data_IF_242831842933
#
_entry.id   IF_242831842933
#
_cell.length_a   1.000
_cell.length_b   1.000
_cell.length_c   1.000
_cell.angle_alpha   90.00
_cell.angle_beta   90.00
_cell.angle_gamma   90.00
#
_symmetry.space_group_name_H-M   'P 1'
#
loop_
_entity.id
_entity.type
_entity.pdbx_description
1 polymer ?
#
# COMPACT_ATOMS: atom_id res chain seq x y z
N UNK A 1 39.95 -46.52 41.11
CA UNK A 1 40.37 -45.58 40.38
C UNK A 1 39.27 -45.67 39.45
N UNK A 2 38.22 -44.98 39.29
CA UNK A 2 37.10 -44.71 38.08
C UNK A 2 38.02 -43.58 37.96
N UNK A 3 37.62 -43.81 36.17
CA UNK A 3 37.96 -42.56 35.60
C UNK A 3 36.29 -41.72 34.79
N UNK A 4 35.78 -40.40 35.34
CA UNK A 4 34.78 -39.74 34.70
C UNK A 4 34.75 -39.22 33.01
N UNK A 5 33.74 -40.04 32.50
CA UNK A 5 33.87 -40.10 30.96
C UNK A 5 33.27 -38.37 30.83
N UNK A 6 33.63 -37.48 30.12
CA UNK A 6 33.24 -36.35 29.74
C UNK A 6 31.86 -36.75 28.25
N UNK A 7 30.67 -36.38 28.51
CA UNK A 7 29.85 -36.50 27.68
C UNK A 7 29.90 -34.95 26.85
N UNK A 8 30.36 -34.68 25.74
CA UNK A 8 30.40 -33.56 24.77
C UNK A 8 28.86 -33.25 24.41
N UNK A 9 27.87 -32.57 24.79
CA UNK A 9 26.69 -31.78 24.60
C UNK A 9 26.92 -30.95 23.23
N UNK A 10 26.92 -31.50 21.66
CA UNK A 10 26.12 -31.18 20.68
C UNK A 10 25.24 -29.93 21.15
N UNK A 11 25.29 -28.62 21.49
CA UNK A 11 24.29 -27.73 20.71
C UNK A 11 23.90 -27.99 19.70
N UNK A 12 23.39 -28.79 18.93
CA UNK A 12 22.21 -28.20 17.65
C UNK A 12 22.06 -26.70 17.50
N UNK A 13 22.09 -25.24 17.16
CA UNK A 13 21.81 -24.55 17.05
C UNK A 13 21.00 -24.32 15.87
N UNK A 14 19.86 -24.97 15.82
CA UNK A 14 18.68 -24.46 15.29
C UNK A 14 18.49 -23.21 14.30
N UNK A 15 19.52 -22.62 13.61
CA UNK A 15 18.94 -21.04 13.42
C UNK A 15 18.12 -21.55 12.25
N UNK A 16 16.38 -21.42 12.64
CA UNK A 16 15.80 -21.60 11.71
C UNK A 16 15.67 -20.19 10.50
N UNK A 17 16.18 -20.16 9.71
CA UNK A 17 16.50 -19.04 8.65
C UNK A 17 15.05 -18.96 8.04
N UNK A 18 14.68 -18.35 8.93
CA UNK A 18 13.36 -17.73 8.39
C UNK A 18 13.50 -16.94 7.11
N UNK A 19 13.45 -17.74 5.90
CA UNK A 19 13.68 -17.49 4.39
C UNK A 19 12.37 -16.46 4.47
N UNK A 20 13.04 -15.06 4.61
CA UNK A 20 12.16 -13.61 4.42
C UNK A 20 11.80 -13.71 2.97
N UNK A 21 10.70 -14.45 2.37
CA UNK A 21 10.08 -14.12 0.91
C UNK A 21 9.94 -12.73 0.60
N UNK A 22 10.96 -12.00 0.24
CA UNK A 22 10.82 -10.42 -0.47
C UNK A 22 9.92 -10.33 -1.69
N UNK A 23 8.75 -10.37 -2.00
CA UNK A 23 7.98 -10.06 -3.44
C UNK A 23 8.80 -8.95 -4.08
N UNK A 24 8.02 -8.44 -5.35
CA UNK A 24 8.65 -7.15 -5.78
C UNK A 24 7.56 -5.90 -4.83
N UNK A 25 8.10 -5.78 -3.97
CA UNK A 25 7.63 -4.82 -2.61
C UNK A 25 8.67 -3.23 -2.83
N UNK A 26 9.32 -3.04 -3.51
CA UNK A 26 9.75 -2.19 -3.50
C UNK A 26 9.44 -1.05 -4.62
N UNK A 27 9.10 0.51 -4.21
CA UNK A 27 8.42 1.76 -5.07
C UNK A 27 9.33 1.99 -6.19
N UNK A 28 9.22 2.42 -7.23
CA UNK A 28 9.68 2.31 -8.51
C UNK A 28 10.44 3.65 -7.97
N UNK A 29 9.37 4.99 -7.92
CA UNK A 29 9.82 6.27 -7.13
C UNK A 29 9.48 6.45 -5.74
N UNK A 30 9.43 7.61 -5.32
CA UNK A 30 9.20 8.14 -3.87
C UNK A 30 7.55 8.63 -4.17
N UNK A 31 6.58 8.11 -4.69
CA UNK A 31 4.76 8.76 -4.73
C UNK A 31 4.78 8.57 -3.60
N UNK A 32 4.73 7.46 -3.38
CA UNK A 32 4.09 6.98 -1.95
C UNK A 32 4.86 7.00 -0.93
N UNK A 33 5.66 8.03 -0.88
CA UNK A 33 6.63 8.39 0.39
C UNK A 33 5.93 9.02 1.35
N UNK A 34 4.69 9.45 1.30
CA UNK A 34 3.91 9.66 2.09
C UNK A 34 3.27 9.02 3.06
N UNK A 35 2.72 7.33 2.42
CA UNK A 35 2.27 6.24 2.85
C UNK A 35 3.70 6.11 3.80
N UNK A 36 4.29 5.27 3.44
CA UNK A 36 5.54 4.70 3.93
C UNK A 36 6.47 5.66 5.25
N UNK A 37 6.08 6.73 4.83
CA UNK A 37 6.53 7.68 6.16
C UNK A 37 5.26 7.57 7.12
N UNK A 38 4.41 7.34 7.29
CA UNK A 38 3.37 7.47 8.17
C UNK A 38 3.46 6.02 8.72
N UNK A 39 3.02 4.93 7.40
CA UNK A 39 2.82 3.12 7.86
C UNK A 39 4.10 2.53 8.54
N UNK A 40 5.34 3.33 7.78
CA UNK A 40 6.71 2.86 8.10
C UNK A 40 7.01 1.67 7.18
N UNK A 41 6.08 1.05 6.17
CA UNK A 41 6.74 -0.09 4.95
C UNK A 41 5.82 0.64 3.51
N UNK A 42 6.43 -0.23 3.09
CA UNK A 42 5.96 0.33 1.42
C UNK A 42 4.37 -0.36 1.31
N UNK A 43 3.64 0.34 0.43
CA UNK A 43 1.90 -0.15 0.38
C UNK A 43 2.05 -1.85 0.02
N UNK A 44 3.18 -2.02 -1.20
CA UNK A 44 3.27 -3.06 -1.28
C UNK A 44 3.74 -4.26 -0.35
N UNK A 45 4.51 -4.09 0.71
CA UNK A 45 4.64 -4.61 1.68
C UNK A 45 3.44 -4.99 2.95
N UNK A 46 2.76 -3.88 2.57
CA UNK A 46 1.63 -3.95 3.80
C UNK A 46 0.70 -4.85 3.11
N UNK A 47 0.71 -4.88 1.87
CA UNK A 47 -0.24 -5.98 0.70
C UNK A 47 -0.26 -7.04 0.70
N UNK A 48 1.14 -7.41 0.71
CA UNK A 48 1.70 -8.58 0.67
C UNK A 48 1.97 -9.15 2.18
N UNK A 49 1.60 -8.61 3.19
CA UNK A 49 1.88 -8.65 4.46
C UNK A 49 0.07 -9.61 4.66
N UNK A 50 -0.65 -8.71 4.69
CA UNK A 50 -2.02 -8.54 4.73
C UNK A 50 -2.44 -10.22 3.66
N UNK A 51 -2.22 -10.53 3.01
CA UNK A 51 -2.60 -11.79 1.99
C UNK A 51 -1.80 -12.76 2.76
N UNK A 52 -0.66 -12.27 3.00
CA UNK A 52 0.75 -13.69 3.93
C UNK A 52 -0.52 -14.10 5.18
N UNK A 53 -1.56 -13.58 6.06
CA UNK A 53 -2.12 -14.01 6.68
C UNK A 53 -3.01 -15.07 6.08
N UNK A 54 -3.70 -15.23 5.15
CA UNK A 54 -4.32 -16.49 4.35
C UNK A 54 -3.73 -17.46 3.33
N UNK A 55 -2.54 -17.04 3.08
CA UNK A 55 -1.57 -17.15 2.11
C UNK A 55 -0.05 -17.24 2.43
N UNK A 56 0.18 -17.97 3.73
CA UNK A 56 2.14 -17.58 3.77
C UNK A 56 3.02 -17.48 3.01
N UNK A 57 2.77 -18.06 1.85
CA UNK A 57 3.56 -18.57 0.32
C UNK A 57 3.52 -17.66 -0.51
N UNK A 58 2.24 -16.49 -0.31
CA UNK A 58 2.08 -15.00 -0.64
C UNK A 58 3.20 -14.23 -1.13
N UNK A 59 3.21 -13.35 -2.15
CA UNK A 59 4.32 -12.77 -2.49
C UNK A 59 4.18 -12.03 -3.87
N UNK A 60 4.05 -10.87 -3.27
CA UNK A 60 3.92 -9.47 -4.41
C UNK A 60 5.00 -9.88 -5.68
N UNK A 61 3.92 -9.98 -7.27
CA UNK A 61 4.75 -10.18 -8.10
C UNK A 61 5.03 -9.00 -8.62
N UNK A 62 4.89 -8.74 -10.16
CA UNK A 62 5.05 -7.46 -11.25
C UNK A 62 3.71 -7.35 -11.36
N UNK A 63 2.99 -6.44 -10.59
CA UNK A 63 1.63 -5.93 -11.47
C UNK A 63 1.78 -5.40 -12.97
N UNK A 64 0.58 -5.96 -13.37
CA UNK A 64 0.17 -5.39 -14.68
C UNK A 64 -0.11 -3.75 -14.62
N UNK A 65 0.69 -3.62 -16.04
CA UNK A 65 0.06 -2.43 -15.98
C UNK A 65 -1.49 -1.46 -16.46
N UNK A 66 -2.32 -2.60 -16.33
CA UNK A 66 -3.56 -2.58 -16.37
C UNK A 66 -4.32 -2.54 -15.15
N UNK A 67 -5.30 -1.88 -14.98
CA UNK A 67 -6.14 -2.07 -13.50
C UNK A 67 -6.95 -3.21 -13.54
N UNK A 68 -7.23 -4.24 -12.45
CA UNK A 68 -6.70 -4.00 -11.23
C UNK A 68 -5.06 -4.38 -10.92
N UNK A 69 -4.11 -4.00 -10.77
CA UNK A 69 -2.69 -4.77 -11.19
C UNK A 69 -2.67 -6.34 -10.57
N UNK A 70 -3.34 -6.60 -9.79
CA UNK A 70 -3.40 -7.38 -9.06
C UNK A 70 -4.73 -8.32 -9.53
N UNK A 71 -5.09 -9.66 -9.10
CA UNK A 71 -6.08 -10.33 -8.44
C UNK A 71 -6.20 -10.91 -6.97
N UNK A 72 -7.59 -11.08 -6.64
CA UNK A 72 -7.98 -11.87 -5.31
C UNK A 72 -7.88 -13.54 -6.22
N UNK A 73 -6.91 -13.90 -5.98
CA UNK A 73 -6.95 -15.73 -6.41
C UNK A 73 -6.47 -16.45 -4.84
N UNK A 74 -6.57 -16.11 -3.92
CA UNK A 74 -6.13 -16.69 -3.09
C UNK A 74 -7.19 -17.54 -2.67
N UNK A 75 -7.02 -19.34 -2.11
CA UNK A 75 -8.17 -20.30 -1.69
C UNK A 75 -8.94 -19.61 -0.29
N UNK A 76 -8.35 -18.93 0.53
CA UNK A 76 -8.89 -17.93 1.44
C UNK A 76 -9.42 -16.57 1.09
N UNK A 77 -10.13 -16.75 0.97
CA UNK A 77 -10.60 -15.10 0.66
C UNK A 77 -10.72 -14.16 1.26
N UNK A 78 -10.70 -13.96 2.44
CA UNK A 78 -10.88 -13.24 3.37
C UNK A 78 -9.91 -12.30 3.36
N UNK A 79 -8.69 -12.80 3.07
CA UNK A 79 -7.85 -11.84 3.06
C UNK A 79 -7.44 -10.74 2.03
N UNK A 80 -8.31 -11.12 0.63
CA UNK A 80 -8.34 -10.11 -0.48
C UNK A 80 -9.82 -10.01 -1.02
N UNK A 81 -11.15 -10.72 -0.52
CA UNK A 81 -12.12 -10.08 -1.18
C UNK A 81 -12.47 -9.26 -0.07
N UNK A 82 -12.11 -8.14 -0.51
CA UNK A 82 -12.34 -6.56 0.93
C UNK A 82 -11.80 -5.45 -0.14
N UNK A 83 -12.30 -4.07 0.40
CA UNK A 83 -12.12 -2.87 -0.60
C UNK A 83 -10.76 -2.75 0.15
N UNK A 84 -10.09 -2.76 1.27
CA UNK A 84 -9.06 -2.60 1.68
C UNK A 84 -7.47 -3.27 1.16
N UNK A 85 -7.69 -4.34 0.96
CA UNK A 85 -7.12 -5.63 -0.29
C UNK A 85 -6.96 -4.73 -1.37
N UNK A 86 -7.92 -4.39 -1.93
CA UNK A 86 -8.51 -4.17 -3.14
C UNK A 86 -7.39 -2.65 -3.60
N UNK A 87 -7.72 -1.25 -2.22
CA UNK A 87 -6.63 0.06 -2.24
C UNK A 87 -5.84 -0.35 -2.30
N UNK A 88 -5.54 -1.46 -1.18
CA UNK A 88 -3.73 -1.42 -0.82
C UNK A 88 -2.92 -2.44 -2.19
N UNK A 89 -3.72 -2.87 -3.02
CA UNK A 89 -3.38 -3.38 -4.63
C UNK A 89 -3.33 -2.14 -5.41
N UNK A 90 -3.84 -1.23 -5.37
CA UNK A 90 -3.82 -0.27 -6.15
C UNK A 90 -2.51 0.44 -5.78
N UNK A 91 -2.14 0.76 -4.47
CA UNK A 91 -1.26 1.47 -3.92
C UNK A 91 -0.49 0.75 -4.11
N UNK A 92 0.12 -0.37 -4.46
CA UNK A 92 0.55 -1.41 -4.61
C UNK A 92 1.44 -1.35 -6.08
N UNK A 93 0.72 -0.90 -7.23
CA UNK A 93 0.07 -0.76 -8.47
C UNK A 93 1.36 0.20 -8.94
N UNK A 94 0.76 1.72 -7.99
CA UNK A 94 0.92 3.01 -8.31
C UNK A 94 2.50 2.50 -7.85
N UNK A 95 3.20 2.39 -6.45
CA UNK A 95 4.36 2.18 -6.29
C UNK A 95 5.28 1.25 -7.23
N UNK A 96 5.10 0.16 -7.65
CA UNK A 96 5.82 -0.42 -8.68
C UNK A 96 5.89 0.18 -10.31
N UNK A 97 4.81 1.05 -10.67
CA UNK A 97 4.33 1.43 -11.92
C UNK A 97 4.63 2.61 -12.24
N UNK A 98 4.30 3.45 -11.30
CA UNK A 98 4.28 4.91 -11.44
C UNK A 98 6.37 5.16 -11.04
N UNK A 99 6.11 5.73 -12.11
CA UNK A 99 8.16 6.16 -12.20
C UNK A 99 7.76 7.84 -12.54
N UNK A 100 6.92 8.52 -12.30
CA UNK A 100 6.20 9.86 -12.33
C UNK A 100 7.25 10.41 -10.63
N UNK A 101 7.71 11.99 -10.73
CA UNK A 101 7.94 12.25 -9.28
C UNK A 101 6.42 12.70 -8.21
N UNK A 102 6.66 12.66 -7.22
CA UNK A 102 5.39 12.69 -6.42
C UNK A 102 4.30 14.15 -6.05
N UNK A 103 4.43 14.51 -7.25
CA UNK A 103 3.63 15.57 -7.46
C UNK A 103 2.49 15.20 -8.84
N UNK A 104 2.82 14.17 -9.09
CA UNK A 104 1.37 13.87 -10.70
C UNK A 104 0.41 12.74 -10.08
N UNK A 105 0.10 12.71 -10.37
CA UNK A 105 -1.81 12.24 -9.94
C UNK A 105 -0.69 10.93 -10.32
N UNK A 106 -1.64 9.82 -10.04
CA UNK A 106 -1.25 8.50 -9.86
C UNK A 106 -2.49 7.64 -10.85
N UNK A 107 -2.31 6.45 -10.91
CA UNK A 107 -2.68 5.33 -11.85
C UNK A 107 -4.18 5.28 -10.88
N UNK A 108 -5.37 5.69 -11.57
CA UNK A 108 -6.76 6.44 -11.17
C UNK A 108 -7.20 4.81 -11.68
N UNK A 109 -8.26 4.23 -10.77
CA UNK A 109 -8.86 3.25 -11.40
C UNK A 109 -10.80 3.52 -11.26
N UNK A 110 -10.76 3.35 -12.90
CA UNK A 110 -12.75 3.69 -13.12
C UNK A 110 -13.66 2.88 -12.31
N UNK A 111 -14.80 3.16 -12.43
CA UNK A 111 -15.90 2.41 -11.53
C UNK A 111 -15.66 1.12 -12.10
N UNK A 112 -16.50 0.18 -10.91
CA UNK A 112 -16.32 -1.54 -11.26
C UNK A 112 -15.03 -2.09 -11.31
N UNK A 113 -13.63 -1.78 -11.39
CA UNK A 113 -12.14 -1.86 -10.90
C UNK A 113 -12.26 -3.16 -10.23
N UNK A 114 -12.85 -2.50 -8.48
CA UNK A 114 -12.77 -3.23 -7.97
C UNK A 114 -13.63 -4.84 -7.76
N UNK A 115 -14.62 -4.59 -8.78
CA UNK A 115 -15.60 -5.96 -9.77
C UNK A 115 -14.36 -7.16 -10.11
N UNK A 116 -13.71 -6.06 -10.99
CA UNK A 116 -12.84 -6.98 -11.47
C UNK A 116 -11.61 -7.84 -10.73
N UNK A 117 -11.39 -6.89 -9.69
CA UNK A 117 -9.75 -7.42 -8.81
C UNK A 117 -10.61 -8.74 -7.90
N UNK A 118 -12.01 -8.61 -7.78
CA UNK A 118 -12.42 -9.78 -6.64
C UNK A 118 -12.92 -11.00 -7.65
N UNK A 119 -12.89 -10.94 -8.85
CA UNK A 119 -13.33 -12.20 -9.96
C UNK A 119 -14.41 -12.57 -8.90
N UNK A 120 -13.64 -14.12 -8.78
CA UNK A 120 -15.06 -15.16 -7.98
C UNK A 120 -14.95 -14.78 -6.77
N UNK A 121 -14.87 -14.10 -5.90
CA UNK A 121 -15.34 -13.93 -4.59
C UNK A 121 -16.95 -13.32 -4.14
N UNK A 122 -17.59 -13.73 -5.21
CA UNK A 122 -18.94 -12.90 -4.97
C UNK A 122 -18.83 -11.27 -4.41
N UNK A 123 -20.03 -10.84 -3.80
CA UNK A 123 -19.84 -9.35 -3.28
C UNK A 123 -18.51 -8.80 -2.64
N UNK A 124 -18.08 -9.41 -1.77
CA UNK A 124 -16.80 -9.43 -1.39
C UNK A 124 -17.54 -8.60 0.31
N UNK A 125 -16.50 -8.31 1.06
CA UNK A 125 -16.30 -6.87 1.77
C UNK A 125 -16.37 -5.65 1.80
N UNK A 126 -17.15 -4.33 1.97
CA UNK A 126 -16.73 -3.31 1.66
C UNK A 126 -16.47 -2.75 3.20
N UNK A 127 -15.52 -1.84 2.78
CA UNK A 127 -15.23 -0.68 4.24
C UNK A 127 -14.44 -1.51 5.33
N UNK A 128 -14.56 -3.00 5.26
CA UNK A 128 -14.04 -3.67 6.48
C UNK A 128 -13.36 -4.99 6.26
N UNK A 129 -12.34 -5.45 7.01
CA UNK A 129 -12.21 -6.51 7.45
C UNK A 129 -13.01 -7.54 8.17
N UNK A 130 -13.10 -9.05 7.98
CA UNK A 130 -13.28 -10.29 8.40
C UNK A 130 -13.02 -10.04 9.86
N UNK A 131 -13.58 -10.47 10.94
CA UNK A 131 -13.42 -10.04 11.97
C UNK A 131 -11.59 -11.29 12.44
N UNK A 132 -12.08 -12.28 12.29
CA UNK A 132 -10.56 -12.93 12.22
C UNK A 132 -9.67 -12.53 11.46
N UNK A 133 -9.77 -11.95 10.15
CA UNK A 133 -8.83 -11.20 9.51
C UNK A 133 -8.30 -9.60 10.38
N UNK A 134 -9.38 -8.96 11.00
CA UNK A 134 -9.20 -7.62 11.77
C UNK A 134 -7.96 -7.92 12.66
N UNK A 135 -8.23 -9.12 13.63
CA UNK A 135 -7.64 -9.63 14.30
C UNK A 135 -5.93 -10.34 13.99
N UNK A 136 -6.22 -10.71 13.65
CA UNK A 136 -4.75 -11.08 12.77
C UNK A 136 -3.82 -9.89 12.34
N UNK A 137 -4.90 -9.11 11.69
CA UNK A 137 -3.83 -7.43 10.86
C UNK A 137 -3.49 -6.76 12.93
N UNK A 138 -4.05 -6.67 13.69
CA UNK A 138 -3.81 -6.22 14.98
C UNK A 138 -2.28 -7.04 15.36
N UNK A 139 -2.53 -8.26 15.51
CA UNK A 139 -1.62 -9.55 16.18
C UNK A 139 -0.64 -9.33 15.33
N UNK A 140 -0.58 -9.34 14.07
CA UNK A 140 1.09 -9.17 13.25
C UNK A 140 1.69 -7.94 12.99
N UNK A 141 0.85 -6.97 13.88
CA UNK A 141 1.22 -5.13 13.72
C UNK A 141 1.46 -4.95 12.14
N UNK A 142 0.11 -5.09 11.52
CA UNK A 142 -0.17 -5.04 9.98
C UNK A 142 -1.09 -3.29 10.30
N UNK A 143 -0.07 -2.19 10.25
CA UNK A 143 -0.76 -1.24 10.30
C UNK A 143 -1.52 -0.37 9.03
N UNK A 144 -2.76 -0.76 9.14
CA UNK A 144 -3.87 -0.08 7.97
C UNK A 144 -4.67 1.44 8.57
N UNK A 145 -4.42 2.14 7.73
CA UNK A 145 -4.51 3.48 8.31
C UNK A 145 -6.35 3.74 7.86
N UNK A 146 -6.76 4.64 8.06
CA UNK A 146 -7.88 4.80 8.72
C UNK A 146 -9.04 5.05 7.18
N UNK A 147 -8.24 6.14 6.25
CA UNK A 147 -8.67 5.91 4.86
C UNK A 147 -9.00 4.76 3.85
N UNK A 148 -8.43 3.56 4.16
CA UNK A 148 -8.73 2.04 3.65
C UNK A 148 -9.73 1.55 4.18
N UNK A 149 -10.60 2.12 5.39
CA UNK A 149 -11.97 1.61 5.31
C UNK A 149 -13.14 2.34 5.32
N UNK A 150 -12.67 3.67 4.65
CA UNK A 150 -13.64 4.51 3.80
C UNK A 150 -14.20 4.32 2.82
N UNK A 151 -13.13 3.58 1.75
CA UNK A 151 -13.63 3.11 0.53
C UNK A 151 -14.17 3.74 -0.42
N UNK A 152 -13.83 3.16 -1.46
CA UNK A 152 -15.12 3.78 -2.78
C UNK A 152 -15.86 3.04 -3.21
N UNK A 153 -16.88 2.90 -2.71
CA UNK A 153 -18.46 1.65 -2.97
C UNK A 153 -18.81 1.39 -4.79
N UNK A 154 -18.41 2.31 -5.48
CA UNK A 154 -18.17 2.09 -6.39
C UNK A 154 -17.05 1.02 -7.06
N UNK A 155 -16.37 0.93 -6.69
CA UNK A 155 -14.26 0.52 -6.84
C UNK A 155 -13.81 1.29 -7.77
N UNK A 156 -14.17 2.61 -7.44
CA UNK A 156 -12.96 3.54 -8.42
C UNK A 156 -11.84 3.70 -7.20
N UNK A 157 -10.64 4.41 -8.01
CA UNK A 157 -10.15 4.55 -7.17
C UNK A 157 -8.97 5.73 -7.73
N UNK A 158 -9.10 7.44 -6.92
CA UNK A 158 -9.07 8.49 -7.04
C UNK A 158 -8.64 9.23 -5.81
N UNK A 159 -8.09 10.39 -6.21
CA UNK A 159 -7.83 11.31 -4.95
C UNK A 159 -7.26 10.49 -3.93
N UNK A 160 -6.60 9.74 -3.89
CA UNK A 160 -6.13 8.73 -2.42
C UNK A 160 -5.08 9.52 -1.67
N UNK A 161 -3.86 9.73 -2.37
CA UNK A 161 -3.44 10.66 -1.65
C UNK A 161 -3.86 11.92 -0.87
N UNK A 162 -4.68 12.55 -1.44
CA UNK A 162 -5.39 14.16 -0.87
C UNK A 162 -6.12 13.44 0.38
N UNK A 163 -6.65 12.33 0.67
CA UNK A 163 -8.09 12.18 1.41
C UNK A 163 -7.10 11.71 2.23
N UNK A 164 -5.69 10.52 2.27
CA UNK A 164 -5.46 10.16 3.22
C UNK A 164 -4.54 11.54 4.01
N UNK A 165 -3.52 12.30 3.34
CA UNK A 165 -3.62 13.23 4.00
C UNK A 165 -4.13 14.52 4.47
N UNK A 166 -5.73 14.31 4.15
CA UNK A 166 -6.22 15.09 4.52
C UNK A 166 -6.98 14.52 6.10
N UNK A 167 -7.14 12.77 5.96
CA UNK A 167 -6.76 12.14 7.25
C UNK A 167 -5.83 11.87 8.19
N UNK A 168 -4.91 12.44 7.94
CA UNK A 168 -3.83 12.46 8.42
C UNK A 168 -3.56 13.81 9.20
N UNK A 169 -3.68 14.96 8.31
CA UNK A 169 -3.90 16.36 8.90
C UNK A 169 -4.99 16.48 10.06
N UNK A 170 -6.25 15.66 10.04
CA UNK A 170 -7.27 15.69 11.13
C UNK A 170 -7.25 15.07 12.31
N UNK A 171 -6.07 13.81 12.16
CA UNK A 171 -5.54 13.48 13.63
C UNK A 171 -4.54 13.30 13.87
N UNK A 172 -3.66 14.02 13.35
CA UNK A 172 -2.22 14.03 14.01
C UNK A 172 -1.72 13.11 13.67
N UNK A 173 -1.77 12.63 12.52
CA UNK A 173 -1.02 11.11 12.44
C UNK A 173 -1.84 10.28 12.93
N UNK A 174 -2.64 10.08 14.01
CA UNK A 174 -3.54 9.24 14.69
C UNK A 174 -4.45 8.02 13.48
N UNK A 175 -3.97 7.75 12.59
CA UNK A 175 -5.25 6.99 11.50
C UNK A 175 -5.27 5.54 12.02
N UNK A 176 -4.12 5.30 12.33
CA UNK A 176 -4.45 3.44 13.13
C UNK A 176 -5.49 3.57 14.65
N UNK A 177 -6.97 3.69 13.96
CA UNK A 177 -8.01 3.62 15.19
C UNK A 177 -8.65 1.55 15.44
N UNK A 178 -8.31 1.27 14.38
CA UNK A 178 -9.01 0.07 13.95
C UNK A 178 -8.10 -1.84 14.90
N UNK A 179 -6.83 -1.18 15.40
CA UNK A 179 -5.94 -2.02 16.27
C UNK A 179 -5.94 -1.40 17.55
N UNK A 180 -6.51 -1.49 18.71
CA UNK A 180 -6.21 -1.03 20.15
C UNK A 180 -4.64 -1.15 20.29
N UNK A 181 -3.55 -1.77 20.08
CA UNK A 181 -1.78 -1.87 20.35
C UNK A 181 -1.53 -1.00 19.16
N UNK A 182 -2.32 -0.23 17.93
CA UNK A 182 -1.08 0.65 16.78
C UNK A 182 -1.53 2.19 17.34
N UNK A 183 -2.59 2.21 18.23
CA UNK A 183 -2.59 3.87 18.61
C UNK A 183 -1.91 4.22 19.02
N UNK A 184 -0.77 5.21 18.82
CA UNK A 184 0.09 6.28 19.48
C UNK A 184 -0.39 6.53 20.56
N UNK A 185 1.21 5.97 21.43
CA UNK A 185 0.84 6.72 22.70
C UNK A 185 0.71 8.10 23.14
N UNK A 186 -0.79 8.37 23.57
CA UNK A 186 -1.04 10.02 24.14
C UNK A 186 0.24 10.08 24.54
N UNK A 187 1.05 11.69 24.24
CA UNK A 187 1.84 11.86 25.27
C UNK A 187 1.33 12.78 26.35
N UNK A 188 1.06 11.60 27.21
CA UNK A 188 0.25 12.48 28.54
C UNK A 188 1.70 13.25 28.87
N UNK A 189 1.61 14.72 28.88
CA UNK A 189 2.64 15.35 29.06
C UNK A 189 2.78 15.73 30.71
N UNK A 190 3.25 14.45 31.28
CA UNK A 190 3.77 14.34 32.82
C UNK A 190 4.86 15.40 32.88
N UNK A 191 4.65 16.68 33.83
CA UNK A 191 5.44 17.68 33.61
C UNK A 191 6.52 17.40 35.20
N UNK A 192 7.31 16.28 35.02
CA UNK A 192 8.55 16.10 35.85
C UNK A 192 9.44 17.37 36.18
N UNK A 193 9.17 17.90 37.00
CA UNK A 193 9.59 18.53 38.06
C UNK A 193 11.06 18.43 37.99
N UNK A 194 11.75 18.38 37.23
CA UNK A 194 13.12 18.16 37.54
C UNK A 194 13.56 19.79 38.82
N UNK A 195 13.92 17.93 39.61
CA UNK A 195 14.87 19.31 41.01
C UNK A 195 16.55 19.33 40.70
N UNK A 196 16.92 20.42 40.44
CA UNK A 196 18.43 20.70 40.25
C UNK A 196 19.00 20.35 41.35
N UNK A 197 19.76 19.41 41.20
CA UNK A 197 20.81 18.84 42.37
C UNK A 197 22.55 19.28 41.75
N UNK A 198 22.78 20.58 42.08
CA UNK A 198 24.45 21.11 42.02
C UNK A 198 25.49 20.13 42.64
N UNK A 199 26.35 19.62 41.72
CA UNK A 199 27.72 19.07 42.66
C UNK A 199 28.98 19.65 41.68
N UNK A 200 29.60 20.30 42.52
CA UNK A 200 30.63 21.35 41.76
C UNK A 200 32.43 19.99 42.14
N UNK A 201 32.89 20.40 40.92
CA UNK A 201 33.83 19.50 40.80
C UNK A 201 35.11 20.01 40.04
N UNK A 202 36.34 20.48 40.72
CA UNK A 202 37.14 21.38 40.47
C UNK A 202 38.18 21.20 39.27
N UNK A 203 38.92 21.87 38.60
CA UNK A 203 39.99 22.11 37.27
C UNK A 203 41.08 21.34 37.38
N UNK A 204 41.68 20.36 36.58
CA UNK A 204 42.47 20.32 35.94
C UNK A 204 43.44 20.58 34.33
N UNK A 205 43.84 21.44 34.35
CA UNK A 205 44.40 22.11 32.91
C UNK A 205 45.59 21.11 32.21
N UNK A 206 45.77 20.89 30.69
CA UNK A 206 46.81 20.54 29.89
C UNK A 206 46.65 20.95 28.56
N UNK A 207 48.21 21.52 28.45
CA UNK A 207 48.36 22.10 26.93
C UNK A 207 48.25 21.15 26.00
N UNK A 208 47.86 22.00 24.62
CA UNK A 208 48.60 21.82 23.38
C UNK A 208 49.19 20.56 22.86
N UNK A 209 49.19 20.00 21.32
CA UNK A 209 49.55 21.17 20.60
C UNK A 209 48.84 20.95 19.17
N UNK A 210 48.81 22.19 18.05
CA UNK A 210 48.31 22.38 17.11
C UNK A 210 49.50 21.55 15.87
N UNK A 211 48.13 21.03 15.07
CA UNK A 211 48.97 20.39 13.47
C UNK A 211 48.03 21.32 12.46
N UNK A 212 48.70 22.38 12.02
CA UNK A 212 48.31 22.51 11.01
C UNK A 212 48.66 21.42 9.00
N UNK A 213 47.31 21.13 8.80
CA UNK A 213 47.51 20.68 7.61
C UNK A 213 46.30 21.33 6.39
N UNK A 214 46.74 22.08 5.38
CA UNK A 214 46.82 22.26 4.23
C UNK A 214 46.18 21.30 3.41
N UNK A 215 45.06 20.94 2.82
CA UNK A 215 44.55 20.44 1.51
C UNK A 215 44.21 21.10 0.73
N UNK A 216 44.67 20.96 -0.57
CA UNK A 216 44.14 21.58 -1.72
C UNK A 216 43.16 21.10 -2.37
N UNK A 217 42.29 22.36 -3.14
CA UNK A 217 41.43 22.62 -4.82
C UNK A 217 40.73 21.50 -4.62
N UNK A 218 39.11 21.95 -5.42
CA UNK A 218 38.71 20.82 -5.66
C UNK A 218 38.81 20.50 -7.51
N UNK A 219 38.71 19.22 -7.84
CA UNK A 219 38.96 18.95 -9.33
C UNK A 219 37.32 19.05 -9.93
N UNK A 220 37.56 19.69 -10.96
CA UNK A 220 36.08 19.72 -11.87
C UNK A 220 36.36 18.71 -12.67
N UNK A 221 35.41 17.88 -12.73
CA UNK A 221 35.17 16.74 -14.11
C UNK A 221 34.08 16.58 -14.96
N UNK A 222 34.67 16.21 -16.14
CA UNK A 222 33.35 17.21 -17.43
C UNK A 222 32.31 16.16 -17.74
N UNK A 223 31.54 16.89 -17.74
CA UNK A 223 30.77 17.10 -19.16
C UNK A 223 30.81 16.00 -20.08
N UNK A 224 29.79 14.62 -20.57
CA UNK A 224 29.59 13.70 -21.29
C UNK A 224 28.45 13.56 -21.73
N UNK A 225 27.79 14.48 -22.42
CA UNK A 225 26.29 14.39 -23.65
C UNK A 225 26.42 13.27 -24.59
N UNK A 226 25.51 12.01 -24.03
CA UNK A 226 25.27 11.60 -24.92
C UNK A 226 24.07 11.48 -25.54
N UNK A 227 23.99 12.45 -26.62
CA UNK A 227 22.90 12.30 -27.37
C UNK A 227 22.57 11.59 -28.85
N UNK A 228 21.71 10.57 -27.91
CA UNK A 228 21.14 9.26 -29.33
C UNK A 228 20.67 9.84 -29.94
N UNK A 229 20.31 10.57 -30.95
CA UNK A 229 19.47 10.96 -32.27
C UNK A 229 19.36 9.83 -32.76
N UNK A 230 17.42 9.42 -32.61
CA UNK A 230 16.94 8.58 -33.14
C UNK A 230 16.08 9.25 -34.26
N UNK A 231 16.66 8.84 -35.71
CA UNK A 231 15.93 8.90 -36.84
C UNK A 231 14.65 8.51 -36.93
N UNK A 232 13.48 9.39 -37.18
CA UNK A 232 12.66 8.66 -37.69
C UNK A 232 11.81 9.18 -38.68
N UNK A 233 11.62 7.78 -40.16
CA UNK A 233 11.16 7.68 -41.16
C UNK A 233 9.72 6.57 -40.93
N UNK A 234 8.51 6.84 -40.75
CA UNK A 234 7.74 7.73 -41.83
C UNK A 234 7.41 6.07 -42.67
N UNK A 235 6.28 5.76 -42.52
CA UNK A 235 5.20 5.20 -43.61
C UNK A 235 3.53 4.69 -42.87
N UNK A 236 3.13 5.73 -43.83
CA UNK A 236 2.00 5.86 -43.57
C UNK A 236 0.48 4.79 -44.37
N UNK A 237 -0.67 5.11 -43.50
CA UNK A 237 -2.11 4.94 -44.22
C UNK A 237 -2.18 3.50 -44.64
N UNK A 238 -3.39 2.77 -44.09
CA UNK A 238 -4.29 2.33 -44.66
C UNK A 238 -5.13 1.75 -43.74
N UNK A 239 -6.37 2.40 -43.48
CA UNK A 239 -7.83 2.10 -43.63
C UNK A 239 -8.55 0.63 -44.44
N UNK A 240 -9.23 0.05 -43.25
CA UNK A 240 -9.49 -1.31 -43.49
C UNK A 240 -11.39 -1.31 -42.94
N UNK A 241 -11.96 -1.12 -43.15
CA UNK A 241 -13.48 -0.71 -42.79
C UNK A 241 -13.97 -2.08 -43.52
N UNK A 242 -15.12 -2.61 -43.10
CA UNK A 242 -15.71 -3.80 -43.30
C UNK A 242 -16.11 -3.97 -41.73
N UNK A 243 -17.55 -3.78 -41.40
CA UNK A 243 -19.20 -3.92 -41.73
C UNK A 243 -19.34 -5.69 -41.98
N UNK A 244 -20.13 -5.95 -40.67
CA UNK A 244 -21.65 -6.66 -41.04
C UNK A 244 -21.33 -8.56 -41.29
N UNK A 245 -21.82 -9.49 -40.43
CA UNK A 245 -22.93 -10.19 -40.72
C UNK A 245 -23.33 -10.55 -39.10
N UNK A 246 -24.61 -10.08 -38.15
CA UNK A 246 -26.14 -10.66 -38.24
C UNK A 246 -26.04 -12.28 -38.12
N UNK A 247 -26.36 -12.55 -37.07
CA UNK A 247 -26.54 -14.27 -36.40
C UNK A 247 -27.87 -13.85 -35.21
N UNK A 248 -28.95 -13.51 -36.09
CA UNK A 248 -29.90 -13.99 -35.22
C UNK A 248 -30.92 -15.17 -35.24
N UNK A 249 -30.71 -15.88 -34.21
CA UNK A 249 -31.66 -17.12 -34.00
C UNK A 249 -32.73 -17.06 -32.60
N UNK A 250 -33.44 -15.95 -33.34
CA UNK A 250 -35.10 -16.77 -32.47
C UNK A 250 -35.26 -17.71 -32.27
N UNK A 251 -36.18 -18.67 -31.13
CA UNK A 251 -37.76 -18.88 -30.80
C UNK A 251 -37.59 -20.19 -29.58
N UNK A 252 -38.52 -19.74 -28.90
CA UNK A 252 -38.81 -20.65 -27.44
C UNK A 252 -38.80 -20.48 -26.23
N UNK A 253 -39.57 -19.59 -25.62
CA UNK A 253 -41.18 -20.03 -25.75
C UNK A 253 -41.59 -20.72 -24.44
N UNK A 254 -41.62 -20.34 -23.15
CA UNK A 254 -42.81 -20.67 -22.15
C UNK A 254 -42.94 -20.09 -21.15
N UNK A 255 -44.07 -19.33 -20.97
CA UNK A 255 -44.85 -18.78 -20.10
C UNK A 255 -44.87 -19.64 -18.26
N UNK A 256 -45.07 -18.65 -17.64
CA UNK A 256 -46.30 -17.99 -17.07
C UNK A 256 -45.85 -18.51 -15.41
N UNK A 257 -46.17 -17.61 -14.52
CA UNK A 257 -47.23 -16.60 -13.95
C UNK A 257 -47.14 -15.87 -12.77
N UNK A 258 -47.49 -14.69 -12.81
CA UNK A 258 -48.06 -13.90 -11.98
C UNK A 258 -47.61 -13.97 -10.28
N UNK A 259 -47.17 -13.28 -9.44
CA UNK A 259 -47.80 -11.73 -8.91
C UNK A 259 -47.59 -11.02 -7.82
N UNK A 260 -46.88 -10.09 -7.14
CA UNK A 260 -47.65 -8.91 -6.58
C UNK A 260 -46.71 -8.02 -6.21
N UNK A 261 -46.96 -6.32 -6.75
CA UNK A 261 -47.43 -5.40 -6.52
C UNK A 261 -47.26 -4.56 -4.48
N UNK A 262 -46.34 -3.32 -5.34
CA UNK A 262 -46.83 -2.20 -4.01
C UNK A 262 -45.10 -1.32 -4.36
N UNK A 263 -45.36 -0.57 -4.50
CA UNK A 263 -44.98 0.93 -4.88
C UNK A 263 -44.99 1.68 -3.98
N UNK A 264 -44.93 3.05 -4.29
CA UNK A 264 -44.15 4.35 -3.96
C UNK A 264 -42.79 4.20 -3.15
N UNK A 265 -41.58 4.96 -3.76
CA UNK A 265 -41.92 6.63 -3.92
C UNK A 265 -40.82 7.03 -4.39
N UNK A 266 -40.74 8.46 -5.25
CA UNK A 266 -40.06 9.02 -5.86
C UNK A 266 -40.27 10.75 -5.17
N UNK A 267 -39.27 11.41 -5.13
CA UNK A 267 -39.22 12.80 -4.86
C UNK A 267 -37.60 12.63 -4.17
N UNK A 268 -36.21 13.59 -4.40
CA UNK A 268 -36.38 14.71 -5.37
C UNK A 268 -34.74 14.83 -5.12
N UNK A 269 -34.34 15.26 -6.32
CA UNK A 269 -32.62 16.03 -6.77
C UNK A 269 -32.79 17.37 -6.00
N UNK A 270 -31.49 17.51 -4.72
CA UNK A 270 -30.66 18.51 -5.08
C UNK A 270 -29.24 18.47 -4.85
N UNK A 271 -28.40 18.33 -5.64
CA UNK A 271 -27.40 18.84 -6.04
C UNK A 271 -26.77 19.62 -5.85
N UNK A 272 -25.97 19.92 -5.03
CA UNK A 272 -25.02 20.96 -4.93
C UNK A 272 -23.70 20.82 -5.03
N UNK A 273 -23.53 21.67 -6.48
CA UNK A 273 -21.82 21.31 -6.93
C UNK A 273 -21.35 22.62 -5.34
N UNK A 274 -19.75 22.15 -5.15
CA UNK A 274 -19.52 22.82 -3.95
C UNK A 274 -17.87 23.36 -5.36
N UNK A 275 -18.07 24.21 -5.80
CA UNK A 275 -16.64 24.75 -6.25
C UNK A 275 -15.64 25.42 -5.24
N UNK A 276 -14.62 24.74 -5.34
CA UNK A 276 -13.32 25.34 -4.07
C UNK A 276 -12.33 26.36 -5.79
N UNK A 277 -12.61 27.77 -5.65
CA UNK A 277 -11.58 28.46 -6.01
C UNK A 277 -9.92 27.92 -5.95
#
# INVERSE_FOLDING_TARGET
>A
MLKPTHTFALFFTFTLCWRVFAGNTTCASGQLDWYTSVVGETPCMTYQRLRQICNGDYQVGNFRSRNPGDNCDDQVSGCCCNTIAFELSMLCMNCQQDLLPGDQVGIDAAPGTYTEYRGNCGAGTNNSLPSDIQAAVCNENIRLDNYLYGGWGDGSFVYTRENAEKDHAANNNNTFTHCPNQKAPVETTSSTTTTTTTSSSTSTSQTQPTVTGAGLAPVSQPNSSVTNTVTVSGASSQAGSSTTTTGTTTTGSSARATSSQSDSSAADTTSSQVRFY
#
